data_IF_993559341494
#
_entry.id   IF_993559341494
#
_cell.length_a   1.000
_cell.length_b   1.000
_cell.length_c   1.000
_cell.angle_alpha   90.00
_cell.angle_beta   90.00
_cell.angle_gamma   90.00
#
_symmetry.space_group_name_H-M   'P 1'
#
loop_
_entity.id
_entity.type
_entity.pdbx_description
1 polymer ?
#
# COMPACT_ATOMS: atom_id res chain seq x y z
N UNK A 1 9.70 20.09 21.99
CA UNK A 1 11.55 19.51 22.79
C UNK A 1 10.84 18.14 21.90
N UNK A 2 12.71 17.57 21.25
CA UNK A 2 12.39 15.90 21.13
C UNK A 2 12.10 15.13 21.66
N UNK A 3 11.72 13.93 21.45
CA UNK A 3 10.90 12.84 22.29
C UNK A 3 11.91 12.61 23.63
N UNK A 4 13.85 12.82 22.96
CA UNK A 4 14.92 12.49 23.70
C UNK A 4 14.77 13.21 24.87
N UNK A 5 14.67 14.57 23.81
CA UNK A 5 14.99 15.35 25.13
C UNK A 5 13.85 15.58 26.65
N UNK A 6 12.43 15.20 26.10
CA UNK A 6 11.14 14.95 27.01
C UNK A 6 12.04 13.98 27.67
N UNK A 7 12.42 12.52 27.29
CA UNK A 7 12.62 11.78 28.27
C UNK A 7 13.73 11.71 29.12
N UNK A 8 14.73 12.80 28.48
CA UNK A 8 16.16 13.14 29.59
C UNK A 8 15.67 13.62 30.37
N UNK A 9 14.65 15.45 30.75
CA UNK A 9 14.38 15.75 31.82
C UNK A 9 13.14 14.90 32.53
N UNK A 10 12.76 14.02 32.01
CA UNK A 10 11.92 13.16 32.86
C UNK A 10 12.79 12.17 33.89
N UNK A 11 13.91 11.46 33.17
CA UNK A 11 14.74 10.83 33.91
C UNK A 11 15.62 11.43 34.89
N UNK A 12 15.73 12.94 34.36
CA UNK A 12 16.87 13.98 35.59
C UNK A 12 15.67 13.90 36.93
N UNK A 13 14.71 14.58 36.45
CA UNK A 13 13.39 15.10 37.55
C UNK A 13 13.46 13.62 38.41
N UNK A 14 13.31 12.27 38.30
CA UNK A 14 13.00 11.02 38.78
C UNK A 14 14.33 10.57 39.42
N UNK A 15 15.58 11.40 39.17
CA UNK A 15 16.49 10.41 40.04
C UNK A 15 16.86 11.76 41.14
N UNK A 16 16.58 12.91 40.64
CA UNK A 16 16.39 14.44 41.61
C UNK A 16 15.73 14.38 42.77
N UNK A 17 14.66 13.34 42.77
CA UNK A 17 13.44 13.06 43.88
C UNK A 17 13.56 11.72 44.26
N UNK A 18 14.49 10.86 44.11
CA UNK A 18 14.81 9.49 44.67
C UNK A 18 14.13 8.85 44.52
N UNK A 19 13.15 9.16 43.92
CA UNK A 19 12.11 8.11 43.22
C UNK A 19 12.40 7.10 41.82
N UNK A 20 13.23 6.18 42.50
CA UNK A 20 13.46 5.73 40.99
C UNK A 20 12.44 4.07 40.27
N UNK A 21 10.98 4.31 40.85
CA UNK A 21 10.65 3.33 40.61
C UNK A 21 9.12 4.14 39.94
N UNK A 22 9.57 5.37 38.92
CA UNK A 22 8.39 5.51 37.73
C UNK A 22 8.99 5.72 36.23
N UNK A 23 10.52 5.72 36.18
CA UNK A 23 11.20 5.93 35.01
C UNK A 23 10.54 4.56 33.62
N UNK A 24 10.70 4.81 32.53
CA UNK A 24 9.89 3.58 31.30
C UNK A 24 11.53 3.42 31.15
N UNK A 25 12.42 3.05 31.65
CA UNK A 25 13.88 2.71 30.98
C UNK A 25 13.45 2.19 29.52
N UNK A 26 12.60 1.27 29.24
CA UNK A 26 12.41 0.87 27.88
C UNK A 26 12.07 2.08 26.90
N UNK A 27 11.06 2.68 27.45
CA UNK A 27 10.81 4.31 26.06
C UNK A 27 12.12 5.16 26.20
N UNK A 28 13.21 5.37 27.48
CA UNK A 28 14.21 5.91 27.12
C UNK A 28 15.15 5.32 26.28
N UNK A 29 15.42 4.22 26.80
CA UNK A 29 16.40 3.09 25.77
C UNK A 29 15.96 3.37 23.97
N UNK A 30 14.40 3.73 23.78
CA UNK A 30 13.85 3.88 22.24
C UNK A 30 14.26 5.34 21.84
N UNK A 31 14.16 6.22 22.82
CA UNK A 31 14.47 6.79 22.53
C UNK A 31 15.88 7.59 22.14
N UNK A 32 16.42 7.15 22.62
CA UNK A 32 18.06 7.39 22.69
C UNK A 32 18.28 6.59 21.33
N UNK A 33 18.09 4.97 21.07
CA UNK A 33 18.19 4.75 19.93
C UNK A 33 17.79 5.37 18.47
N UNK A 34 16.72 5.78 18.37
CA UNK A 34 16.49 7.20 17.56
C UNK A 34 17.11 8.21 17.48
N UNK A 35 17.73 8.81 18.28
CA UNK A 35 18.97 9.92 18.33
C UNK A 35 19.83 9.01 17.23
N UNK A 36 20.33 8.08 17.76
CA UNK A 36 21.27 7.31 17.25
C UNK A 36 21.30 6.97 16.21
N UNK A 37 20.02 6.61 15.60
CA UNK A 37 19.89 6.21 14.22
C UNK A 37 19.51 6.80 13.52
N UNK A 38 19.12 8.40 13.72
CA UNK A 38 19.30 9.65 12.95
C UNK A 38 20.28 10.40 12.84
N UNK A 39 21.41 10.34 13.80
CA UNK A 39 22.68 10.95 13.52
C UNK A 39 23.43 9.38 12.42
N UNK A 40 23.57 8.49 12.48
CA UNK A 40 23.87 7.46 11.67
C UNK A 40 23.65 7.58 9.99
N UNK A 41 22.59 7.64 10.24
CA UNK A 41 21.70 8.06 8.99
C UNK A 41 21.91 9.22 8.10
N UNK A 42 22.53 10.58 8.64
CA UNK A 42 22.86 11.94 8.20
C UNK A 42 24.41 11.38 8.09
N UNK A 43 25.24 10.48 8.91
CA UNK A 43 26.63 10.36 8.70
C UNK A 43 26.89 9.30 7.09
N UNK A 44 25.74 8.55 7.11
CA UNK A 44 25.12 7.88 5.86
C UNK A 44 25.22 8.92 4.71
N UNK A 45 24.42 9.34 5.04
CA UNK A 45 23.75 10.17 3.48
C UNK A 45 24.82 11.08 3.22
N UNK A 46 25.53 11.71 3.85
CA UNK A 46 27.21 12.39 4.05
C UNK A 46 28.12 11.84 2.50
N UNK A 47 28.44 10.88 3.51
CA UNK A 47 29.10 9.77 3.02
C UNK A 47 28.56 9.05 1.25
N UNK A 48 27.73 9.07 1.16
CA UNK A 48 27.21 8.51 -0.11
C UNK A 48 27.02 9.70 -1.12
N UNK A 49 27.67 11.18 -0.82
CA UNK A 49 27.84 11.84 -2.05
C UNK A 49 29.31 12.04 -2.13
N UNK A 50 30.08 11.07 -1.47
CA UNK A 50 31.35 10.83 -2.07
C UNK A 50 31.39 10.48 -2.95
N UNK A 51 32.40 10.90 -4.61
CA UNK A 51 32.74 9.84 -5.76
C UNK A 51 33.31 8.33 -5.74
N UNK A 52 33.17 7.72 -6.60
CA UNK A 52 33.73 6.03 -5.85
C UNK A 52 35.08 6.45 -5.66
N UNK A 53 36.12 6.89 -6.55
CA UNK A 53 37.54 7.31 -6.47
C UNK A 53 38.07 7.72 -5.09
N UNK A 54 37.37 8.01 -3.67
CA UNK A 54 37.86 8.81 -2.48
C UNK A 54 37.66 8.13 -1.56
N UNK A 55 36.95 6.76 -2.03
CA UNK A 55 36.57 5.39 -0.78
C UNK A 55 37.98 5.02 -0.12
N UNK A 56 38.46 5.45 0.76
CA UNK A 56 39.56 5.01 1.19
C UNK A 56 39.21 3.68 1.84
N UNK A 57 39.70 2.31 1.30
CA UNK A 57 39.24 0.97 1.78
C UNK A 57 39.03 0.93 3.50
N UNK A 58 40.23 2.06 4.28
CA UNK A 58 39.86 2.03 5.49
C UNK A 58 38.91 2.55 6.42
N UNK A 59 37.71 3.88 5.73
CA UNK A 59 37.41 4.73 6.09
C UNK A 59 35.86 3.91 6.27
N UNK A 60 36.10 2.68 5.23
CA UNK A 60 34.60 1.90 5.86
C UNK A 60 34.51 1.47 6.93
N UNK A 61 34.57 1.89 8.16
CA UNK A 61 33.95 1.17 9.20
C UNK A 61 33.34 -0.10 8.96
N UNK A 62 33.89 -1.52 9.44
CA UNK A 62 33.07 -2.48 9.52
C UNK A 62 32.35 -2.43 10.86
N UNK A 63 30.88 -1.64 10.44
CA UNK A 63 29.89 -2.18 11.39
C UNK A 63 29.78 -3.19 11.35
N UNK A 64 30.57 -4.23 12.19
CA UNK A 64 29.79 -5.30 13.21
C UNK A 64 28.54 -5.67 13.37
N UNK A 65 28.52 -4.35 14.19
CA UNK A 65 27.19 -4.23 14.68
C UNK A 65 25.94 -4.15 13.54
N UNK A 66 25.81 -3.75 12.73
CA UNK A 66 24.58 -3.84 11.43
C UNK A 66 24.24 -5.54 11.47
N UNK A 67 25.55 -6.45 11.65
CA UNK A 67 24.83 -7.61 11.66
C UNK A 67 24.55 -8.14 12.29
N UNK A 68 24.77 -7.26 13.97
CA UNK A 68 24.28 -8.14 14.90
C UNK A 68 22.49 -8.13 15.33
N UNK A 69 21.81 -6.89 14.47
CA UNK A 69 20.65 -6.96 14.98
C UNK A 69 19.92 -7.41 13.48
N UNK A 70 20.54 -7.58 12.29
CA UNK A 70 19.42 -8.05 11.65
C UNK A 70 20.07 -9.56 11.17
N UNK A 71 20.65 -9.82 12.36
CA UNK A 71 20.90 -11.78 12.65
C UNK A 71 19.09 -12.09 13.20
N UNK A 72 19.08 -13.02 11.90
CA UNK A 72 17.64 -13.85 11.96
C UNK A 72 17.92 -14.73 13.29
N UNK A 73 17.29 -13.86 14.40
CA UNK A 73 16.86 -14.93 15.73
C UNK A 73 16.21 -16.14 15.56
N UNK A 74 16.06 -16.56 14.66
CA UNK A 74 15.50 -18.24 14.42
C UNK A 74 16.53 -18.88 15.04
N UNK A 75 16.71 -19.30 16.01
CA UNK A 75 17.16 -20.45 16.54
C UNK A 75 16.12 -21.39 16.62
N UNK A 76 15.37 -22.08 15.37
CA UNK A 76 14.31 -22.88 15.65
C UNK A 76 15.01 -23.82 14.75
N UNK A 77 15.62 -24.80 15.32
CA UNK A 77 16.12 -26.58 15.35
C UNK A 77 15.58 -26.58 13.44
N UNK A 78 16.86 -26.92 12.78
CA UNK A 78 17.16 -27.07 11.98
C UNK A 78 17.48 -28.98 12.14
N UNK A 79 16.87 -29.99 12.11
CA UNK A 79 17.30 -31.08 12.70
C UNK A 79 18.62 -31.63 12.85
N UNK A 80 19.29 -32.35 13.36
CA UNK A 80 20.26 -32.95 13.57
C UNK A 80 20.61 -34.60 12.34
N UNK A 81 20.69 -33.50 11.22
CA UNK A 81 20.99 -34.11 10.13
C UNK A 81 23.10 -33.99 10.10
N UNK A 82 23.27 -34.98 10.95
CA UNK A 82 24.81 -35.02 10.55
C UNK A 82 25.16 -35.98 9.52
N UNK A 83 24.79 -35.90 8.61
CA UNK A 83 25.41 -36.57 7.05
C UNK A 83 26.39 -35.62 6.16
N UNK A 84 27.66 -36.05 6.68
CA UNK A 84 29.02 -35.53 5.53
C UNK A 84 28.93 -34.87 4.58
N UNK A 85 28.58 -34.07 4.16
CA UNK A 85 28.44 -33.68 2.64
C UNK A 85 29.76 -34.04 1.85
N UNK A 86 30.82 -33.72 2.43
CA UNK A 86 32.09 -34.29 2.20
C UNK A 86 33.10 -34.63 2.94
N UNK A 87 32.44 -36.51 2.64
CA UNK A 87 33.10 -37.42 3.35
C UNK A 87 34.80 -37.54 2.92
N UNK A 88 35.18 -37.33 1.98
CA UNK A 88 36.59 -37.28 1.46
C UNK A 88 37.59 -36.35 1.82
N UNK A 89 36.64 -35.26 2.62
CA UNK A 89 37.68 -33.77 2.77
C UNK A 89 37.73 -33.68 4.32
N UNK A 90 39.13 -33.84 4.71
CA UNK A 90 39.00 -33.80 5.75
C UNK A 90 39.05 -32.36 6.88
N UNK A 91 38.13 -32.01 7.88
CA UNK A 91 37.75 -30.74 8.18
C UNK A 91 36.58 -30.36 7.52
N UNK A 92 36.26 -30.75 6.73
CA UNK A 92 34.85 -29.96 5.87
C UNK A 92 33.59 -31.35 5.87
N UNK A 93 33.06 -30.41 7.12
CA UNK A 93 31.72 -31.43 7.18
C UNK A 93 30.57 -31.29 6.26
N UNK A 94 29.95 -30.16 6.12
CA UNK A 94 29.09 -29.11 5.30
C UNK A 94 29.78 -28.43 4.31
N UNK A 95 29.01 -28.09 3.39
CA UNK A 95 28.11 -27.06 2.51
C UNK A 95 29.01 -25.87 2.90
N UNK A 96 28.73 -25.40 4.23
CA UNK A 96 29.05 -24.21 5.32
C UNK A 96 30.26 -23.82 5.44
N UNK A 97 30.43 -25.12 5.98
CA UNK A 97 32.35 -24.77 6.41
C UNK A 97 33.46 -24.94 5.03
N UNK A 98 32.84 -25.71 4.06
CA UNK A 98 33.71 -25.11 2.90
C UNK A 98 33.56 -23.74 2.35
N UNK A 99 32.67 -22.64 2.20
CA UNK A 99 32.35 -21.55 2.18
C UNK A 99 33.82 -20.80 2.52
N UNK A 100 33.54 -20.81 4.34
CA UNK A 100 34.54 -20.90 5.11
C UNK A 100 36.06 -20.45 4.65
N UNK A 101 36.41 -21.82 3.85
CA UNK A 101 37.41 -22.23 3.49
C UNK A 101 37.95 -21.76 2.13
N UNK A 102 37.38 -21.09 1.28
CA UNK A 102 37.35 -20.34 0.46
C UNK A 102 38.72 -19.75 0.20
N UNK A 103 39.33 -18.89 -0.87
CA UNK A 103 40.28 -18.07 -0.94
C UNK A 103 40.24 -17.08 -0.75
N UNK A 104 40.75 -15.53 -0.08
CA UNK A 104 40.84 -14.54 0.06
C UNK A 104 40.27 -13.77 -1.45
N UNK A 105 40.67 -13.98 -2.15
CA UNK A 105 40.10 -13.60 -3.77
C UNK A 105 38.57 -13.85 -3.82
N UNK A 106 38.52 -14.74 -3.38
CA UNK A 106 36.93 -15.57 -3.53
C UNK A 106 36.11 -14.93 -2.64
N UNK A 107 36.57 -14.69 -1.36
CA UNK A 107 35.73 -14.16 -0.25
C UNK A 107 35.64 -12.41 -0.67
N UNK A 108 36.87 -11.60 -1.52
CA UNK A 108 36.30 -10.43 -1.79
C UNK A 108 35.16 -10.52 -2.81
N UNK A 109 35.43 -11.51 -3.70
CA UNK A 109 34.19 -10.88 -4.85
C UNK A 109 32.58 -11.51 -4.32
N UNK A 110 32.92 -12.24 -3.04
CA UNK A 110 31.58 -12.48 -2.80
C UNK A 110 31.30 -11.20 -1.57
N UNK A 111 32.18 -10.57 -0.94
CA UNK A 111 31.83 -9.61 -0.05
C UNK A 111 31.62 -8.46 -0.95
N UNK A 112 31.99 -7.77 -2.31
CA UNK A 112 31.05 -6.93 -2.99
C UNK A 112 30.16 -7.63 -3.84
N UNK A 113 29.71 -8.51 -3.95
CA UNK A 113 28.27 -8.72 -4.04
C UNK A 113 27.20 -8.43 -3.38
N UNK A 114 27.65 -9.02 -1.83
CA UNK A 114 27.21 -8.77 -0.54
C UNK A 114 26.73 -7.37 -0.23
N UNK A 115 27.80 -6.71 -0.62
CA UNK A 115 27.32 -5.16 -0.34
C UNK A 115 26.60 -4.52 -1.15
N UNK A 116 26.35 -5.05 -2.64
CA UNK A 116 25.41 -4.53 -3.81
C UNK A 116 24.21 -5.23 -3.38
N UNK A 117 23.77 -5.94 -2.55
CA UNK A 117 22.80 -6.82 -2.11
C UNK A 117 22.11 -6.13 -1.00
N UNK A 118 23.06 -5.90 -0.65
CA UNK A 118 22.85 -4.37 1.21
C UNK A 118 22.20 -3.34 0.53
N UNK A 119 22.95 -2.61 -0.27
CA UNK A 119 22.23 -0.86 -1.18
C UNK A 119 20.69 -1.67 -1.14
N UNK A 120 20.32 -2.78 -2.18
CA UNK A 120 19.25 -3.14 -2.63
C UNK A 120 18.16 -3.39 -1.58
N UNK A 121 18.86 -4.07 -0.58
CA UNK A 121 18.31 -4.38 0.92
C UNK A 121 17.40 -3.38 1.60
N UNK A 122 18.51 -1.91 1.20
CA UNK A 122 17.87 -0.79 2.16
C UNK A 122 16.93 0.30 1.84
N UNK A 123 16.79 0.53 0.23
CA UNK A 123 15.75 0.52 -0.79
C UNK A 123 14.56 -0.09 -0.64
N UNK A 124 14.91 -1.82 -0.49
CA UNK A 124 14.07 -2.18 -0.08
C UNK A 124 12.82 -2.15 1.37
N UNK A 125 13.71 -1.91 2.34
CA UNK A 125 13.58 -1.54 3.91
C UNK A 125 12.75 -0.17 3.69
N UNK A 126 13.01 0.61 3.00
CA UNK A 126 12.77 2.33 2.89
C UNK A 126 11.34 2.14 2.39
N UNK A 127 11.27 0.89 1.48
CA UNK A 127 9.84 0.89 1.01
C UNK A 127 8.86 0.07 1.59
N UNK A 128 9.11 -0.99 2.37
CA UNK A 128 8.32 -1.78 3.25
C UNK A 128 7.89 -0.85 4.55
N UNK A 129 8.81 0.10 4.83
CA UNK A 129 8.66 0.41 5.99
C UNK A 129 7.52 1.99 6.10
N UNK A 130 6.83 2.40 4.98
CA UNK A 130 6.14 3.13 4.76
C UNK A 130 4.54 2.93 5.09
N UNK A 131 4.86 0.96 5.30
CA UNK A 131 3.19 0.46 4.98
C UNK A 131 3.38 -0.29 6.39
N UNK A 132 1.99 -0.76 7.09
CA UNK A 132 1.64 -1.33 7.84
C UNK A 132 1.12 -2.55 7.57
N UNK A 133 1.85 -3.52 8.42
CA UNK A 133 1.82 -5.04 7.70
C UNK A 133 0.74 -5.93 8.27
N UNK A 134 -0.20 -5.33 9.58
CA UNK A 134 -1.52 -5.74 9.99
C UNK A 134 -2.73 -5.97 8.67
N UNK A 135 -2.77 -7.12 8.20
CA UNK A 135 -3.73 -7.43 7.45
C UNK A 135 -3.31 -7.19 6.12
N UNK A 136 -1.99 -6.91 5.26
CA UNK A 136 -1.20 -6.92 4.24
C UNK A 136 -0.45 -8.22 3.93
N UNK A 137 -1.03 -8.86 3.56
CA UNK A 137 -0.19 -10.65 2.92
C UNK A 137 0.83 -9.83 2.13
N UNK A 138 0.57 -9.04 0.89
CA UNK A 138 2.06 -8.47 0.08
C UNK A 138 3.43 -8.18 1.04
N UNK A 139 3.24 -7.60 1.82
CA UNK A 139 3.86 -7.20 2.41
C UNK A 139 4.65 -7.79 3.59
N UNK A 140 4.11 -8.83 4.36
CA UNK A 140 4.17 -9.95 5.31
C UNK A 140 4.66 -11.07 3.98
N UNK A 141 4.74 -10.96 2.43
CA UNK A 141 5.13 -12.19 2.01
C UNK A 141 7.10 -11.55 1.37
N UNK A 142 6.41 -10.25 1.26
CA UNK A 142 7.99 -9.69 0.79
C UNK A 142 9.02 -9.47 1.83
N UNK A 143 8.54 -9.35 3.03
CA UNK A 143 9.34 -9.46 3.81
C UNK A 143 10.03 -10.59 4.29
N UNK A 144 9.11 -11.49 4.24
CA UNK A 144 9.74 -13.44 4.42
C UNK A 144 10.59 -13.82 3.41
N UNK A 145 10.55 -12.97 2.18
CA UNK A 145 11.00 -13.72 1.42
C UNK A 145 12.34 -12.69 1.09
N UNK A 146 12.42 -11.82 1.77
CA UNK A 146 13.64 -10.98 2.12
C UNK A 146 14.59 -11.45 3.36
N UNK A 147 13.55 -12.41 4.69
CA UNK A 147 14.65 -12.98 5.35
C UNK A 147 15.10 -14.12 5.00
N UNK A 148 14.36 -15.02 3.60
CA UNK A 148 15.23 -15.91 3.17
C UNK A 148 16.50 -15.74 2.48
N UNK A 149 15.97 -14.28 1.49
CA UNK A 149 17.65 -14.06 0.89
C UNK A 149 18.58 -13.73 1.66
N UNK A 150 18.45 -13.14 2.66
CA UNK A 150 19.55 -13.01 3.89
C UNK A 150 20.07 -13.64 4.48
N UNK A 151 19.42 -15.13 4.90
CA UNK A 151 20.11 -15.95 5.03
C UNK A 151 20.85 -17.22 3.90
N UNK A 152 20.20 -16.80 2.70
CA UNK A 152 20.75 -17.82 1.33
C UNK A 152 22.57 -16.42 1.62
N UNK A 153 22.45 -15.02 1.58
CA UNK A 153 23.40 -14.60 1.55
C UNK A 153 24.68 -14.51 2.78
N UNK A 154 24.07 -14.74 3.49
CA UNK A 154 25.01 -15.33 4.52
C UNK A 154 25.80 -16.65 4.76
N UNK A 155 24.76 -17.62 3.89
CA UNK A 155 25.33 -18.81 3.69
C UNK A 155 26.59 -18.84 2.72
N UNK A 156 26.96 -17.98 1.82
CA UNK A 156 27.70 -17.78 0.88
C UNK A 156 28.97 -17.04 2.00
N UNK A 157 28.81 -16.52 2.60
CA UNK A 157 30.06 -15.91 3.92
C UNK A 157 30.22 -17.06 4.64
N UNK A 158 29.73 -18.47 4.79
CA UNK A 158 29.88 -19.71 5.50
C UNK A 158 29.49 -19.08 7.06
N UNK A 159 28.53 -17.77 7.35
CA UNK A 159 27.86 -17.61 8.39
C UNK A 159 26.28 -18.07 8.20
N UNK A 160 25.61 -17.64 9.05
CA UNK A 160 23.94 -17.95 8.88
C UNK A 160 23.44 -19.51 9.69
N UNK A 161 21.99 -19.32 9.48
CA UNK A 161 21.26 -20.56 9.72
C UNK A 161 21.52 -22.15 8.78
N UNK A 162 21.77 -21.91 7.86
CA UNK A 162 22.18 -23.20 6.34
C UNK A 162 22.76 -23.64 6.53
N UNK A 163 23.45 -24.90 6.27
CA UNK A 163 24.28 -25.55 7.13
C UNK A 163 25.01 -26.69 5.28
N UNK A 164 23.90 -27.41 4.77
CA UNK A 164 23.94 -27.84 3.71
C UNK A 164 23.69 -27.16 2.34
N UNK A 165 24.15 -27.67 1.13
CA UNK A 165 23.39 -27.10 0.27
C UNK A 165 22.32 -27.84 0.15
N UNK A 166 21.56 -28.55 0.43
CA UNK A 166 20.16 -29.14 0.49
C UNK A 166 19.23 -27.92 1.56
N UNK A 167 19.66 -27.64 2.47
CA UNK A 167 18.96 -26.28 3.49
C UNK A 167 19.21 -25.05 2.36
N UNK A 168 19.61 -24.47 1.18
CA UNK A 168 19.99 -23.68 0.26
C UNK A 168 18.88 -24.00 -0.71
N UNK A 169 19.23 -24.84 -1.35
CA UNK A 169 17.98 -25.76 -2.30
C UNK A 169 16.50 -25.43 -1.27
N UNK A 170 16.31 -26.12 -0.44
CA UNK A 170 15.19 -25.78 0.18
C UNK A 170 14.44 -24.26 0.94
N UNK A 171 16.00 -23.68 0.88
CA UNK A 171 15.19 -21.80 0.92
C UNK A 171 15.09 -21.44 -0.13
N UNK A 172 15.04 -21.67 -1.04
CA UNK A 172 14.94 -21.37 -2.58
C UNK A 172 13.80 -21.97 -2.94
N UNK A 173 13.01 -22.50 -2.68
CA UNK A 173 11.89 -23.23 -2.84
C UNK A 173 10.70 -22.41 -2.12
N UNK A 174 11.22 -22.54 -1.16
CA UNK A 174 10.02 -21.29 0.46
C UNK A 174 10.14 -19.98 -0.38
N UNK A 175 11.34 -19.31 -0.82
CA UNK A 175 11.14 -18.02 -1.58
C UNK A 175 10.25 -18.18 -3.22
N UNK A 176 10.35 -19.17 -4.16
CA UNK A 176 9.17 -19.78 -5.27
C UNK A 176 7.91 -19.48 -4.33
N UNK A 177 7.56 -20.64 -3.62
CA UNK A 177 6.42 -20.65 -3.15
C UNK A 177 5.46 -19.26 -2.86
N UNK A 178 6.40 -18.78 -1.80
CA UNK A 178 6.36 -17.13 -1.22
C UNK A 178 5.90 -16.11 -2.63
N UNK A 179 6.51 -16.54 -3.70
CA UNK A 179 6.61 -15.85 -5.29
C UNK A 179 5.39 -16.08 -5.29
N UNK A 180 5.00 -17.34 -5.65
CA UNK A 180 3.37 -18.12 -6.07
C UNK A 180 2.34 -17.59 -5.74
N UNK A 181 2.28 -17.24 -4.09
CA UNK A 181 1.16 -16.42 -3.58
C UNK A 181 1.13 -14.93 -3.84
N UNK A 182 2.66 -14.31 -3.82
CA UNK A 182 2.41 -13.43 -4.32
C UNK A 182 1.73 -12.80 -5.57
N UNK A 183 2.49 -13.59 -6.74
CA UNK A 183 1.79 -13.44 -8.05
C UNK A 183 0.36 -13.34 -8.17
N UNK A 184 -0.52 -14.48 -7.62
CA UNK A 184 -1.86 -14.35 -6.97
C UNK A 184 -2.56 -13.36 -6.80
N UNK A 185 -1.79 -12.35 -5.63
CA UNK A 185 -2.69 -11.37 -4.87
C UNK A 185 -2.65 -10.16 -5.95
N UNK A 186 -1.49 -9.78 -6.64
CA UNK A 186 -1.27 -8.91 -7.66
C UNK A 186 -2.21 -9.31 -8.68
N UNK A 187 -2.47 -10.13 -9.19
CA UNK A 187 -3.33 -10.77 -10.41
C UNK A 187 -4.75 -10.54 -9.39
N UNK A 188 -5.26 -10.87 -8.40
CA UNK A 188 -6.73 -10.68 -8.19
C UNK A 188 -6.74 -9.02 -7.55
N UNK A 189 -5.69 -8.43 -7.53
CA UNK A 189 -5.76 -6.51 -7.56
C UNK A 189 -5.81 -6.04 -8.77
N UNK A 190 -5.19 -7.16 -10.09
CA UNK A 190 -5.25 -6.19 -11.11
C UNK A 190 -6.51 -6.70 -11.99
N UNK A 191 -7.29 -7.77 -11.63
CA UNK A 191 -8.75 -8.17 -11.66
C UNK A 191 -9.81 -7.47 -11.02
N UNK A 192 -9.34 -6.87 -10.34
CA UNK A 192 -10.41 -5.61 -9.70
C UNK A 192 -10.62 -4.36 -10.19
N UNK A 193 -9.28 -3.94 -10.57
CA UNK A 193 -9.22 -2.88 -11.30
C UNK A 193 -9.97 -2.52 -12.45
N UNK A 194 -9.86 -3.98 -13.66
CA UNK A 194 -10.47 -3.93 -14.57
C UNK A 194 -11.73 -4.04 -14.73
N UNK A 195 -12.43 -4.71 -13.59
CA UNK A 195 -13.95 -5.16 -12.94
C UNK A 195 -14.25 -2.80 -12.96
N UNK A 196 -13.62 -2.52 -11.76
CA UNK A 196 -13.86 -0.81 -11.51
C UNK A 196 -13.72 -0.18 -13.00
N UNK A 197 -12.38 -0.22 -14.09
CA UNK A 197 -13.17 0.60 -15.14
C UNK A 197 -14.07 0.17 -16.35
N UNK A 198 -14.33 -1.32 -16.50
CA UNK A 198 -14.94 -1.82 -16.84
C UNK A 198 -17.11 -1.04 -16.10
N UNK A 199 -16.89 -0.98 -15.15
CA UNK A 199 -18.26 -0.02 -14.33
C UNK A 199 -18.02 1.42 -14.87
N UNK A 200 -17.33 2.02 -14.85
CA UNK A 200 -17.21 3.44 -15.56
C UNK A 200 -17.28 3.33 -16.39
N UNK A 201 -16.90 2.42 -17.67
CA UNK A 201 -17.11 3.01 -18.50
C UNK A 201 -18.85 2.38 -19.43
N UNK A 202 -19.45 1.62 -18.59
CA UNK A 202 -20.98 1.05 -18.52
C UNK A 202 -21.94 2.74 -18.19
N UNK A 203 -20.99 3.17 -16.84
CA UNK A 203 -22.18 4.09 -16.57
C UNK A 203 -21.60 5.52 -17.35
N UNK A 204 -20.61 5.63 -18.19
CA UNK A 204 -20.64 6.59 -18.90
C UNK A 204 -21.40 6.45 -19.89
N UNK A 205 -21.68 4.90 -20.76
CA UNK A 205 -22.39 4.40 -21.60
C UNK A 205 -23.91 4.80 -21.37
N UNK A 206 -24.03 4.78 -20.27
CA UNK A 206 -25.61 4.80 -19.71
C UNK A 206 -26.48 5.89 -19.51
N UNK A 207 -24.70 7.25 -19.17
CA UNK A 207 -25.05 9.02 -19.31
C UNK A 207 -25.16 9.46 -20.61
N UNK A 208 -24.75 8.62 -21.67
CA UNK A 208 -24.45 8.87 -23.51
C UNK A 208 -25.99 8.91 -23.52
N UNK A 209 -26.52 7.70 -23.22
CA UNK A 209 -27.83 6.76 -23.54
C UNK A 209 -29.17 7.98 -23.59
N UNK A 210 -29.13 8.43 -21.70
CA UNK A 210 -29.74 9.39 -21.28
C UNK A 210 -29.90 10.75 -21.96
N UNK A 211 -28.70 10.95 -22.31
CA UNK A 211 -28.11 12.61 -23.15
C UNK A 211 -29.53 12.61 -24.62
N UNK A 212 -29.09 11.32 -25.23
CA UNK A 212 -29.77 10.86 -26.65
C UNK A 212 -31.19 10.76 -26.23
N UNK A 213 -31.80 10.12 -25.62
CA UNK A 213 -33.25 10.06 -25.20
C UNK A 213 -33.68 11.49 -24.53
N UNK A 214 -33.17 12.09 -24.15
CA UNK A 214 -33.47 13.59 -23.36
C UNK A 214 -33.28 14.19 -24.91
N UNK A 215 -32.78 14.31 -25.76
CA UNK A 215 -32.67 14.46 -27.48
C UNK A 215 -33.95 14.75 -28.16
N UNK A 216 -33.67 13.22 -28.20
CA UNK A 216 -35.06 12.52 -28.72
C UNK A 216 -36.09 12.86 -28.46
N UNK A 217 -36.30 12.86 -27.46
CA UNK A 217 -37.92 13.29 -26.66
C UNK A 217 -37.84 14.80 -26.92
N UNK A 218 -37.15 15.29 -27.00
CA UNK A 218 -37.51 16.98 -27.51
C UNK A 218 -37.92 17.17 -29.02
N UNK A 219 -37.09 16.20 -29.85
CA UNK A 219 -36.92 16.84 -31.12
C UNK A 219 -38.70 15.66 -31.45
N UNK A 220 -39.09 15.02 -31.00
CA UNK A 220 -40.52 14.07 -31.18
C UNK A 220 -41.25 15.04 -30.47
N UNK A 221 -41.52 15.66 -29.44
CA UNK A 221 -42.59 16.36 -28.67
C UNK A 221 -42.71 17.86 -29.79
N UNK A 222 -41.45 18.59 -30.32
CA UNK A 222 -41.92 19.60 -31.08
C UNK A 222 -41.89 19.10 -32.77
N UNK A 223 -41.37 18.48 -33.10
CA UNK A 223 -41.95 17.49 -34.36
C UNK A 223 -43.71 17.04 -34.55
N UNK A 224 -43.99 17.00 -33.34
CA UNK A 224 -45.65 15.95 -33.27
C UNK A 224 -46.39 17.32 -32.99
N UNK A 225 -46.15 18.30 -32.41
CA UNK A 225 -46.72 19.21 -32.20
C UNK A 225 -46.76 20.25 -33.62
N UNK A 226 -45.86 19.77 -34.70
CA UNK A 226 -46.20 20.54 -35.78
C UNK A 226 -47.11 19.69 -37.24
N UNK A 227 -47.31 18.24 -37.08
CA UNK A 227 -48.07 17.69 -37.55
C UNK A 227 -49.39 17.43 -37.38
N UNK A 228 -49.89 17.91 -36.37
CA UNK A 228 -51.41 18.57 -36.02
C UNK A 228 -51.91 19.77 -36.20
N UNK A 229 -52.62 19.72 -37.57
CA UNK A 229 -53.50 20.58 -38.28
C UNK A 229 -54.21 21.26 -37.22
N UNK A 230 -53.74 22.31 -35.75
CA UNK A 230 -54.82 23.06 -35.50
C UNK A 230 -53.83 24.51 -35.39
N UNK A 231 -53.61 25.19 -35.77
CA UNK A 231 -53.16 26.96 -35.70
C UNK A 231 -54.08 26.98 -34.12
N UNK A 232 -53.29 27.08 -33.20
CA UNK A 232 -53.77 27.64 -31.80
C UNK A 232 -52.34 27.67 -31.02
N UNK A 233 -52.37 29.29 -30.76
CA UNK A 233 -51.22 29.87 -30.66
C UNK A 233 -50.56 29.27 -29.26
N UNK A 234 -49.62 29.41 -28.94
CA UNK A 234 -48.59 29.61 -27.69
C UNK A 234 -48.60 29.25 -26.66
N UNK A 235 -49.40 28.21 -26.05
CA UNK A 235 -50.16 27.35 -24.35
C UNK A 235 -50.54 26.67 -24.42
N UNK A 236 -51.30 25.56 -25.35
CA UNK A 236 -51.99 24.91 -24.95
C UNK A 236 -51.61 23.77 -24.58
N UNK A 237 -50.53 22.33 -23.26
CA UNK A 237 -50.38 21.03 -23.62
C UNK A 237 -51.48 19.97 -23.68
N UNK A 238 -51.01 19.11 -24.51
CA UNK A 238 -52.33 18.07 -24.91
C UNK A 238 -52.43 17.10 -23.41
N UNK A 239 -53.18 16.70 -23.38
CA UNK A 239 -53.47 15.62 -22.03
C UNK A 239 -52.36 14.59 -22.57
N UNK A 240 -51.85 13.98 -23.80
CA UNK A 240 -51.28 13.13 -23.61
C UNK A 240 -49.46 13.35 -23.79
N UNK A 241 -48.99 14.88 -23.48
CA UNK A 241 -47.74 15.00 -23.59
C UNK A 241 -47.75 16.93 -22.79
N UNK A 242 -47.66 16.78 -21.59
CA UNK A 242 -47.80 17.96 -20.57
C UNK A 242 -46.74 18.58 -20.42
N UNK A 243 -45.59 18.00 -21.11
CA UNK A 243 -43.87 18.51 -20.37
C UNK A 243 -43.97 19.71 -21.91
N UNK A 244 -43.54 21.05 -21.36
CA UNK A 244 -43.58 22.36 -22.23
C UNK A 244 -41.74 22.49 -22.20
N UNK A 245 -41.45 22.51 -23.01
CA UNK A 245 -39.54 22.70 -23.29
C UNK A 245 -39.12 24.25 -23.67
N UNK A 246 -39.05 24.87 -22.60
CA UNK A 246 -39.01 25.85 -22.67
C UNK A 246 -37.48 26.97 -23.20
N UNK A 247 -37.32 27.30 -24.16
CA UNK A 247 -35.63 27.49 -24.62
C UNK A 247 -34.70 28.39 -23.90
N UNK A 248 -33.54 28.34 -23.60
CA UNK A 248 -32.95 29.04 -22.83
C UNK A 248 -32.81 30.35 -23.33
N UNK A 249 -33.33 31.50 -22.36
CA UNK A 249 -32.85 32.91 -22.62
C UNK A 249 -31.96 33.51 -22.66
N UNK A 250 -30.71 34.56 -23.15
CA UNK A 250 -30.11 35.32 -23.30
C UNK A 250 -30.00 35.47 -21.64
N UNK A 251 -30.41 36.32 -21.22
CA UNK A 251 -30.71 37.04 -20.03
C UNK A 251 -30.43 35.94 -18.55
N UNK A 252 -30.57 34.40 -18.79
CA UNK A 252 -30.86 33.67 -17.56
C UNK A 252 -30.56 31.99 -18.13
N UNK A 253 -29.02 31.67 -18.08
CA UNK A 253 -28.08 30.75 -18.04
C UNK A 253 -28.43 29.86 -16.84
N UNK A 254 -29.30 29.00 -16.54
CA UNK A 254 -29.65 28.26 -15.52
C UNK A 254 -28.38 26.93 -15.43
N UNK A 255 -27.92 26.55 -14.47
CA UNK A 255 -27.06 25.01 -14.65
C UNK A 255 -27.31 24.54 -13.01
N UNK A 256 -27.09 23.02 -13.43
CA UNK A 256 -27.19 22.83 -12.32
C UNK A 256 -26.09 21.76 -11.42
N UNK A 257 -25.36 22.00 -10.61
CA UNK A 257 -24.54 20.97 -10.04
C UNK A 257 -25.24 19.74 -9.82
N UNK A 258 -24.44 18.59 -10.51
CA UNK A 258 -25.04 16.88 -10.37
C UNK A 258 -24.40 16.76 -8.88
N UNK A 259 -23.18 17.09 -8.67
CA UNK A 259 -22.26 16.46 -7.95
C UNK A 259 -22.62 16.66 -5.93
N UNK A 260 -24.02 16.90 -5.89
CA UNK A 260 -24.86 17.73 -4.54
C UNK A 260 -25.63 16.52 -4.60
N UNK A 261 -25.81 15.63 -3.41
CA UNK A 261 -27.44 14.47 -2.77
C UNK A 261 -28.56 15.35 -3.68
N UNK A 262 -28.74 14.69 -4.45
CA UNK A 262 -30.27 14.94 -4.72
C UNK A 262 -31.14 14.60 -3.55
N UNK A 263 -31.90 15.58 -3.20
CA UNK A 263 -32.49 15.71 -1.79
C UNK A 263 -34.54 15.64 -2.29
N UNK A 264 -34.93 14.17 -1.78
CA UNK A 264 -36.16 13.81 -2.61
C UNK A 264 -36.98 14.51 -1.50
N UNK A 265 -38.23 15.18 -2.54
CA UNK A 265 -38.63 16.04 -1.97
C UNK A 265 -40.46 15.19 -2.17
N UNK A 266 -41.17 15.15 -0.94
CA UNK A 266 -42.50 14.48 -1.36
C UNK A 266 -43.26 15.61 -1.64
N UNK A 267 -44.53 15.43 -2.61
CA UNK A 267 -45.40 16.58 -2.50
C UNK A 267 -45.43 17.62 -2.93
N UNK A 268 -45.66 17.82 -4.71
CA UNK A 268 -44.98 19.59 -5.17
C UNK A 268 -45.33 20.74 -4.88
N UNK A 269 -46.99 20.40 -4.56
CA UNK A 269 -47.85 21.25 -4.45
C UNK A 269 -48.98 21.25 -2.98
N UNK A 270 -48.47 21.04 -2.19
CA UNK A 270 -48.95 21.39 -0.70
C UNK A 270 -50.82 21.89 -0.54
N UNK A 271 -50.55 23.57 -0.98
CA UNK A 271 -51.99 24.00 -1.05
C UNK A 271 -52.65 23.37 -1.94
N UNK A 272 -52.06 23.35 -3.05
CA UNK A 272 -53.53 22.50 -4.39
C UNK A 272 -53.82 21.09 -3.72
N UNK A 273 -52.69 19.60 -3.16
CA UNK A 273 -53.25 18.32 -3.04
C UNK A 273 -54.19 18.72 -1.63
N UNK A 274 -54.50 19.75 -0.43
CA UNK A 274 -54.90 19.80 0.55
C UNK A 274 -56.05 20.00 0.49
N UNK A 275 -57.40 20.24 -0.28
CA UNK A 275 -58.20 20.39 -1.30
C UNK A 275 -59.14 19.11 -1.28
N UNK A 276 -57.69 18.17 -2.26
CA UNK A 276 -58.07 16.74 -2.40
C UNK A 276 -58.20 15.73 -1.21
N UNK A 277 -57.17 16.19 -0.69
CA UNK A 277 -57.06 15.56 0.83
C UNK A 277 -57.99 15.86 2.02
N UNK A 278 -58.91 16.70 1.23
CA UNK A 278 -59.77 16.92 2.48
C UNK A 278 -61.22 16.31 1.79
N UNK A 279 -61.50 16.67 0.68
CA UNK A 279 -62.46 16.19 -0.08
C UNK A 279 -62.05 13.96 0.07
N UNK A 280 -61.52 14.01 -0.09
CA UNK A 280 -61.22 12.10 0.08
C UNK A 280 -61.05 11.41 1.91
N UNK A 281 -61.16 12.82 2.41
CA UNK A 281 -61.44 12.39 4.12
C UNK A 281 -63.19 12.59 4.30
N UNK A 282 -63.80 13.27 3.69
CA UNK A 282 -64.71 13.13 4.14
C UNK A 282 -65.90 12.63 2.97
N UNK A 283 -65.40 11.71 1.85
CA UNK A 283 -66.25 11.16 1.37
C UNK A 283 -65.62 9.69 1.06
N UNK A 284 -64.88 9.58 2.03
CA UNK A 284 -64.25 7.86 2.30
C UNK A 284 -65.79 7.73 3.64
N UNK A 285 -66.64 7.23 2.95
CA UNK A 285 -67.81 5.91 3.57
C UNK A 285 -67.28 5.08 4.33
N UNK A 286 -67.67 5.01 6.15
CA UNK A 286 -67.04 3.71 6.20
C UNK A 286 -67.30 2.18 5.84
#
# INVERSE_FOLDING_TARGET
MSKFAVRVDAAVSALGSGAGAGLDENDFIDASRLVYDGVREIRRAVLMNRDDEDLDPEDVELDEHYTLETRSKSSAHTGEHGVDEYPDISGITNAREAMRKMTEEDKRKILQQVELFRREKMTFDNEVAKWDDAGNDIIMLAKHMCMIMLEMTDFTRGRGPLKTTMDVINAAKKISEAGTKLDKLTREIAEQLDSATSLIQAAKNLMNAVVLTVKASYVASTKYTRQGTIARSYSETTELLSVKWIPISKDALNYLEIDKELTLKKRPKQTQMAFWDLYYKINKQP
#
